data_IF_675426938466
#
_entry.id   IF_675426938466
#
_cell.length_a   1.000
_cell.length_b   1.000
_cell.length_c   1.000
_cell.angle_alpha   90.00
_cell.angle_beta   90.00
_cell.angle_gamma   90.00
#
_symmetry.space_group_name_H-M   'P 1'
#
loop_
_entity.id
_entity.type
_entity.pdbx_description
1 polymer ?
#
# COMPACT_ATOMS: atom_id res chain seq x y z
N UNK A 1 9.85 -20.86 10.72
CA UNK A 1 9.71 -20.35 12.39
C UNK A 1 9.18 -18.92 12.22
N UNK A 2 8.46 -18.89 13.20
CA UNK A 2 7.42 -17.70 13.37
C UNK A 2 8.50 -16.83 14.09
N UNK A 3 8.69 -15.53 13.39
CA UNK A 3 9.46 -14.12 14.04
C UNK A 3 8.19 -13.89 14.74
N UNK A 4 8.19 -13.78 16.03
CA UNK A 4 7.28 -13.75 17.44
C UNK A 4 7.63 -12.28 17.34
N UNK A 5 6.93 -11.24 16.71
CA UNK A 5 7.54 -9.57 16.47
C UNK A 5 7.40 -9.14 18.47
N UNK A 6 8.14 -8.65 18.59
CA UNK A 6 8.41 -8.11 19.84
C UNK A 6 7.39 -7.16 19.68
N UNK A 7 6.87 -7.23 20.59
CA UNK A 7 5.46 -5.90 21.09
C UNK A 7 6.33 -5.13 21.54
N UNK A 8 6.33 -4.05 20.80
CA UNK A 8 6.91 -2.50 20.82
C UNK A 8 6.42 -1.96 22.31
N UNK A 9 6.41 -2.07 23.45
CA UNK A 9 6.53 -1.78 24.83
C UNK A 9 6.42 -0.34 24.55
N UNK A 10 5.26 0.98 24.83
CA UNK A 10 6.00 2.41 24.72
C UNK A 10 6.77 2.80 26.03
N UNK A 11 7.91 3.67 25.83
CA UNK A 11 8.72 4.20 26.40
C UNK A 11 7.28 4.92 27.52
N UNK A 12 7.61 4.76 29.13
CA UNK A 12 6.75 5.42 29.88
C UNK A 12 6.89 6.65 29.83
N UNK A 13 7.95 7.45 29.78
CA UNK A 13 8.51 8.74 29.18
C UNK A 13 7.62 9.35 27.92
N UNK A 14 7.29 8.00 27.02
CA UNK A 14 6.44 9.06 26.12
C UNK A 14 4.96 8.34 25.76
N UNK A 15 4.46 8.25 27.18
CA UNK A 15 3.24 7.47 27.30
C UNK A 15 2.55 9.33 28.19
N UNK A 16 2.08 9.88 26.27
CA UNK A 16 1.56 11.38 26.75
C UNK A 16 -0.05 11.46 26.13
N UNK A 17 -0.65 12.13 26.97
CA UNK A 17 -2.21 12.50 26.46
C UNK A 17 -2.22 12.69 24.65
N UNK A 18 -3.02 11.97 24.09
CA UNK A 18 -3.25 12.22 22.83
C UNK A 18 -4.41 13.15 22.82
N UNK A 19 -4.76 13.94 21.69
CA UNK A 19 -6.06 14.97 21.22
C UNK A 19 -5.65 14.95 19.79
N UNK A 20 -4.65 14.66 19.24
CA UNK A 20 -4.74 14.80 17.72
C UNK A 20 -3.94 13.40 16.87
N UNK A 21 -4.72 13.03 15.60
CA UNK A 21 -3.99 12.45 15.00
C UNK A 21 -3.74 12.14 13.67
N UNK A 22 -2.96 12.22 13.03
CA UNK A 22 -2.57 12.53 11.74
C UNK A 22 -2.27 10.81 11.31
N UNK A 23 -3.43 10.25 10.08
CA UNK A 23 -3.43 9.43 9.15
C UNK A 23 -2.86 9.84 7.79
N UNK A 24 -1.70 9.24 7.85
CA UNK A 24 -1.04 9.21 6.24
C UNK A 24 -1.56 8.78 5.08
N UNK A 25 -2.85 8.09 5.32
CA UNK A 25 -3.90 8.01 3.74
C UNK A 25 -4.89 9.01 3.31
N UNK A 26 -5.61 8.82 2.13
CA UNK A 26 -6.59 9.26 2.43
C UNK A 26 -7.71 8.97 2.89
N UNK A 27 -8.57 10.19 2.84
CA UNK A 27 -9.59 10.39 4.04
C UNK A 27 -10.65 9.04 3.29
N UNK A 28 -11.16 8.20 4.27
CA UNK A 28 -12.66 7.10 3.64
C UNK A 28 -13.70 8.00 3.06
N UNK A 29 -13.93 7.43 2.14
CA UNK A 29 -15.15 7.82 1.67
C UNK A 29 -16.17 8.13 2.51
N UNK A 30 -16.52 7.28 2.87
CA UNK A 30 -17.71 7.49 4.10
C UNK A 30 -16.86 7.54 5.78
N UNK A 31 -16.85 8.88 6.13
CA UNK A 31 -16.42 9.14 7.58
C UNK A 31 -17.01 8.86 8.74
N UNK A 32 -17.83 8.62 8.28
CA UNK A 32 -19.13 8.35 9.76
C UNK A 32 -18.93 6.68 9.68
N UNK A 33 -18.90 6.15 8.72
CA UNK A 33 -18.25 4.20 8.70
C UNK A 33 -17.22 4.09 9.09
N UNK A 34 -16.16 5.05 9.04
CA UNK A 34 -14.50 4.78 9.72
C UNK A 34 -14.41 4.53 10.55
N UNK A 35 -13.65 3.15 11.01
CA UNK A 35 -13.28 2.86 12.26
C UNK A 35 -12.63 3.60 13.36
N UNK A 36 -12.11 4.74 12.50
CA UNK A 36 -11.81 6.00 13.31
C UNK A 36 -12.35 7.43 13.56
N UNK A 37 -13.72 7.23 13.18
CA UNK A 37 -14.98 7.51 14.15
C UNK A 37 -15.50 7.25 14.94
N UNK A 38 -15.12 6.57 15.95
CA UNK A 38 -15.23 5.23 16.85
C UNK A 38 -14.08 6.04 17.86
N UNK A 39 -12.74 6.29 17.43
CA UNK A 39 -11.73 6.62 18.29
C UNK A 39 -11.99 8.02 18.58
N UNK A 40 -12.49 8.67 17.70
CA UNK A 40 -12.88 10.53 17.59
C UNK A 40 -13.94 10.74 18.69
N UNK A 41 -14.95 9.45 18.37
CA UNK A 41 -16.26 9.43 19.65
C UNK A 41 -16.01 9.26 20.92
N UNK A 42 -15.08 8.40 20.97
CA UNK A 42 -14.51 7.89 22.19
C UNK A 42 -13.87 8.33 23.11
N UNK A 43 -12.73 9.01 23.09
CA UNK A 43 -11.71 9.38 23.32
C UNK A 43 -11.59 11.17 23.04
N UNK A 44 -12.14 11.55 22.88
CA UNK A 44 -12.20 13.15 22.15
C UNK A 44 -11.10 13.51 21.62
N UNK A 45 -10.68 12.84 20.88
CA UNK A 45 -9.36 12.74 20.06
C UNK A 45 -10.06 13.04 18.20
N UNK A 46 -9.12 14.01 18.06
CA UNK A 46 -9.18 14.65 16.51
C UNK A 46 -8.52 13.75 15.33
N UNK A 47 -8.96 13.11 14.28
CA UNK A 47 -8.17 12.09 13.50
C UNK A 47 -8.60 13.14 12.03
N UNK A 48 -7.29 13.55 11.53
CA UNK A 48 -7.13 14.16 10.26
C UNK A 48 -6.90 13.07 8.94
N UNK A 49 -6.90 13.56 8.18
CA UNK A 49 -6.15 12.29 6.89
C UNK A 49 -5.39 13.34 5.69
N UNK A 50 -4.74 12.85 5.45
CA UNK A 50 -3.75 13.41 4.57
C UNK A 50 -2.72 12.63 3.84
N UNK A 51 -3.05 12.08 2.47
CA UNK A 51 -2.00 11.05 1.84
C UNK A 51 -0.78 11.38 1.68
N UNK A 52 0.01 11.10 2.12
CA UNK A 52 1.77 11.09 1.96
C UNK A 52 2.19 10.74 0.65
N UNK A 53 1.45 9.86 -0.26
CA UNK A 53 2.21 9.69 -1.38
C UNK A 53 0.58 9.59 -2.48
N UNK A 54 1.08 10.23 -3.46
CA UNK A 54 0.72 9.97 -4.57
C UNK A 54 0.38 9.05 -5.84
N UNK A 55 -0.18 8.61 -6.66
CA UNK A 55 0.20 7.63 -7.60
C UNK A 55 0.02 8.68 -9.18
N UNK A 56 1.06 8.70 -9.74
CA UNK A 56 0.83 9.34 -10.82
C UNK A 56 1.19 8.30 -12.33
N UNK A 57 0.62 8.45 -12.99
CA UNK A 57 0.37 7.41 -14.23
C UNK A 57 1.77 8.10 -14.78
N UNK A 58 2.80 6.82 -15.51
CA UNK A 58 3.62 7.30 -16.07
C UNK A 58 3.17 8.29 -17.90
N UNK A 59 3.48 8.81 -18.66
CA UNK A 59 2.86 8.74 -20.43
C UNK A 59 3.35 7.76 -21.36
N UNK A 60 2.32 7.65 -21.69
CA UNK A 60 2.27 6.64 -22.65
C UNK A 60 4.18 6.62 -23.61
N UNK A 61 4.42 7.63 -23.79
CA UNK A 61 6.12 7.78 -24.43
C UNK A 61 7.05 7.49 -23.26
N UNK A 62 6.98 7.74 -22.10
CA UNK A 62 7.60 6.89 -21.15
C UNK A 62 7.63 5.51 -21.36
N UNK A 63 6.25 5.07 -21.39
CA UNK A 63 6.24 3.45 -21.45
C UNK A 63 7.08 2.59 -22.55
N UNK A 64 6.94 3.56 -23.56
CA UNK A 64 7.55 3.04 -25.01
C UNK A 64 9.02 3.13 -24.88
N UNK A 65 9.30 3.28 -24.27
CA UNK A 65 11.19 2.87 -23.56
C UNK A 65 11.01 2.16 -22.94
N UNK A 66 10.45 1.50 -22.42
CA UNK A 66 10.60 0.11 -21.80
C UNK A 66 10.52 -0.88 -23.25
N UNK A 67 10.30 -0.79 -24.28
CA UNK A 67 10.08 -1.69 -25.48
C UNK A 67 9.12 -2.81 -24.73
N UNK A 68 8.44 -2.99 -24.27
CA UNK A 68 7.88 -3.97 -23.72
C UNK A 68 5.84 -3.83 -25.33
N UNK A 69 5.90 -5.31 -25.27
CA UNK A 69 4.84 -5.42 -26.32
C UNK A 69 3.74 -6.03 -25.78
N UNK A 70 2.47 -5.31 -25.09
CA UNK A 70 1.64 -5.80 -24.57
C UNK A 70 0.67 -7.07 -25.30
N UNK A 71 0.88 -6.78 -26.58
CA UNK A 71 0.21 -8.22 -27.64
C UNK A 71 0.63 -9.35 -27.25
N UNK A 72 1.77 -9.57 -26.79
CA UNK A 72 3.18 -10.83 -26.67
C UNK A 72 2.99 -11.72 -25.53
N UNK A 73 2.18 -11.09 -24.95
CA UNK A 73 1.99 -12.04 -23.36
C UNK A 73 0.41 -12.09 -23.59
N UNK A 74 0.23 -13.36 -22.75
CA UNK A 74 -1.26 -14.29 -22.67
C UNK A 74 -1.49 -14.34 -21.43
N UNK A 75 -0.96 -13.20 -20.29
CA UNK A 75 -1.60 -13.02 -18.68
C UNK A 75 -1.09 -12.12 -18.12
N UNK A 76 -1.77 -11.48 -17.29
CA UNK A 76 -1.54 -10.33 -16.73
C UNK A 76 -2.01 -10.83 -15.37
N UNK A 77 -0.71 -10.19 -14.63
CA UNK A 77 -0.72 -10.74 -13.20
C UNK A 77 -1.50 -8.47 -12.53
N UNK A 78 -2.10 -8.68 -11.42
CA UNK A 78 -3.02 -7.22 -10.97
C UNK A 78 -2.92 -7.56 -9.69
N UNK A 79 -2.28 -6.78 -9.02
CA UNK A 79 -2.02 -7.04 -7.29
C UNK A 79 -2.51 -5.43 -6.59
N UNK A 80 -3.13 -4.90 -7.68
CA UNK A 80 -4.00 -3.50 -7.08
C UNK A 80 -4.83 -2.98 -8.10
N UNK A 81 -5.89 -2.08 -7.61
CA UNK A 81 -6.66 -1.32 -8.87
C UNK A 81 -6.00 -0.08 -9.52
N UNK A 82 -5.11 0.49 -8.62
CA UNK A 82 -4.05 0.88 -9.58
C UNK A 82 -3.39 0.55 -10.89
N UNK A 83 -2.83 -0.66 -10.39
CA UNK A 83 -2.14 -1.27 -11.81
C UNK A 83 -3.22 -1.71 -13.07
N UNK A 84 -4.42 -1.66 -12.42
CA UNK A 84 -5.78 -2.42 -13.41
C UNK A 84 -6.08 -0.67 -14.21
N UNK A 85 -6.26 0.27 -13.64
CA UNK A 85 -6.25 1.30 -14.09
C UNK A 85 -5.46 2.48 -14.81
N UNK A 86 -4.13 1.87 -14.59
CA UNK A 86 -2.96 2.26 -15.41
C UNK A 86 -2.42 1.53 -16.74
N UNK A 87 -2.88 0.19 -16.69
CA UNK A 87 -2.81 -0.96 -17.43
C UNK A 87 -3.92 -0.43 -18.88
N UNK A 88 -4.72 -0.41 -17.94
CA UNK A 88 -5.79 0.21 -19.56
C UNK A 88 -5.81 1.73 -20.03
N UNK A 89 -5.31 2.54 -18.93
CA UNK A 89 -4.85 3.55 -19.47
C UNK A 89 -4.24 3.53 -20.79
N UNK A 90 -2.93 2.97 -20.62
CA UNK A 90 -1.69 2.62 -21.20
C UNK A 90 -2.36 2.02 -22.54
N UNK A 91 -3.10 0.92 -22.81
CA UNK A 91 -3.77 0.20 -23.71
C UNK A 91 -4.48 1.34 -24.81
N UNK A 92 -5.84 2.02 -23.64
CA UNK A 92 -5.96 3.51 -23.97
C UNK A 92 -5.62 4.11 -25.47
N UNK A 93 -4.09 4.73 -24.58
CA UNK A 93 -3.57 6.06 -25.03
C UNK A 93 -2.71 5.40 -26.61
N UNK A 94 -2.30 3.68 -26.17
CA UNK A 94 -1.66 3.23 -27.05
C UNK A 94 -2.40 2.82 -28.54
N UNK A 95 -3.82 2.81 -28.19
CA UNK A 95 -5.41 2.02 -29.59
C UNK A 95 -4.88 0.48 -28.95
N UNK A 96 -4.72 0.33 -28.05
CA UNK A 96 -4.31 -1.60 -28.17
C UNK A 96 -5.87 -2.12 -27.25
N UNK A 97 -6.17 -3.13 -28.37
CA UNK A 97 -7.47 -3.58 -28.01
C UNK A 97 -6.63 -4.93 -27.50
N UNK A 98 -6.85 -5.07 -25.98
CA UNK A 98 -6.49 -6.18 -25.06
C UNK A 98 -7.21 -7.55 -25.91
N UNK A 99 -6.71 -8.70 -26.10
CA UNK A 99 -7.31 -9.81 -26.69
C UNK A 99 -8.17 -10.62 -25.59
N UNK A 100 -9.31 -11.00 -26.44
CA UNK A 100 -10.71 -11.49 -25.71
C UNK A 100 -9.85 -13.17 -24.68
N UNK A 101 -8.87 -13.52 -25.38
CA UNK A 101 -8.27 -15.17 -24.40
C UNK A 101 -7.15 -14.50 -23.49
N UNK A 102 -6.76 -13.41 -23.29
CA UNK A 102 -6.39 -12.54 -21.92
C UNK A 102 -6.87 -13.50 -21.05
N UNK A 103 -5.83 -14.01 -20.09
CA UNK A 103 -5.85 -14.45 -19.03
C UNK A 103 -5.19 -13.38 -17.78
N UNK A 104 -6.33 -13.23 -16.75
CA UNK A 104 -5.97 -11.88 -15.63
C UNK A 104 -5.87 -12.89 -14.37
N UNK A 105 -4.76 -12.81 -13.70
CA UNK A 105 -4.03 -13.02 -12.36
C UNK A 105 -4.59 -12.04 -11.06
N UNK A 106 -5.39 -12.14 -10.37
CA UNK A 106 -5.50 -10.79 -8.99
C UNK A 106 -5.25 -11.63 -7.92
N UNK A 107 -4.70 -10.16 -7.07
CA UNK A 107 -4.74 -10.81 -6.23
C UNK A 107 -5.33 -11.13 -4.84
N UNK A 108 -6.46 -10.55 -5.08
CA UNK A 108 -7.54 -11.00 -4.25
C UNK A 108 -8.67 -10.73 -5.33
N UNK A 109 -10.08 -11.29 -4.93
CA UNK A 109 -11.53 -11.57 -5.27
C UNK A 109 -11.97 -10.01 -5.42
N UNK A 110 -11.44 -8.76 -4.95
CA UNK A 110 -12.02 -7.50 -4.91
C UNK A 110 -11.22 -6.48 -5.79
N UNK A 111 -9.83 -7.25 -6.35
CA UNK A 111 -8.93 -6.98 -7.05
C UNK A 111 -9.93 -7.28 -8.67
N UNK A 112 -10.54 -8.48 -8.88
CA UNK A 112 -10.15 -9.45 -10.09
C UNK A 112 -11.83 -8.24 -10.25
N UNK A 113 -12.88 -8.40 -9.01
CA UNK A 113 -13.85 -7.87 -9.50
C UNK A 113 -13.88 -5.93 -10.26
N UNK A 114 -12.69 -5.11 -9.52
CA UNK A 114 -12.13 -3.97 -10.49
C UNK A 114 -12.50 -4.07 -11.97
N UNK A 115 -11.79 -5.51 -12.08
CA UNK A 115 -12.04 -5.15 -13.47
C UNK A 115 -13.23 -5.21 -14.49
N UNK A 116 -14.58 -5.31 -13.56
CA UNK A 116 -15.66 -4.96 -14.46
C UNK A 116 -15.67 -3.60 -14.80
N UNK A 117 -15.01 -2.88 -14.52
CA UNK A 117 -14.69 -1.03 -14.85
C UNK A 117 -14.30 -1.45 -16.43
N UNK A 118 -13.08 -2.51 -16.92
CA UNK A 118 -12.76 -2.02 -18.34
C UNK A 118 -13.14 -3.00 -19.11
N UNK A 119 -13.97 -4.26 -18.43
CA UNK A 119 -14.06 -5.89 -19.44
C UNK A 119 -14.89 -6.24 -19.14
N UNK A 120 -15.72 -7.13 -19.99
CA UNK A 120 -16.73 -7.97 -19.87
C UNK A 120 -15.78 -8.85 -19.07
N UNK A 121 -15.93 -9.88 -18.07
CA UNK A 121 -16.07 -10.33 -17.31
C UNK A 121 -16.30 -12.04 -17.74
N UNK A 122 -15.15 -12.99 -18.37
CA UNK A 122 -15.20 -13.97 -18.27
C UNK A 122 -14.64 -14.58 -17.18
N UNK A 123 -15.53 -15.65 -16.11
CA UNK A 123 -14.61 -16.50 -15.00
C UNK A 123 -13.90 -17.23 -15.21
N UNK A 124 -13.55 -18.30 -16.47
CA UNK A 124 -12.56 -18.89 -17.33
C UNK A 124 -10.95 -18.63 -17.32
N UNK A 125 -11.52 -16.91 -17.42
CA UNK A 125 -9.99 -16.26 -17.57
C UNK A 125 -9.71 -15.77 -16.50
N UNK A 126 -10.18 -15.27 -15.53
CA UNK A 126 -9.60 -14.60 -14.15
C UNK A 126 -9.49 -16.31 -12.60
N UNK A 127 -8.17 -15.70 -12.34
CA UNK A 127 -7.99 -16.20 -11.36
C UNK A 127 -7.37 -15.45 -10.24
N UNK A 128 -8.00 -15.70 -9.06
CA UNK A 128 -7.80 -15.34 -7.95
C UNK A 128 -6.56 -15.89 -6.69
N UNK A 129 -6.17 -14.96 -6.24
CA UNK A 129 -5.57 -15.43 -4.88
C UNK A 129 -6.50 -15.26 -3.54
N UNK A 130 -5.86 -15.49 -2.71
CA UNK A 130 -7.14 -15.19 -1.19
C UNK A 130 -6.92 -13.91 -0.68
N UNK A 131 -5.71 -13.74 -0.41
CA UNK A 131 -5.27 -12.79 0.19
C UNK A 131 -3.84 -11.51 0.39
N UNK A 132 -3.06 -12.83 -0.32
CA UNK A 132 -1.38 -12.47 -0.31
C UNK A 132 -0.78 -12.54 -1.69
N UNK A 133 0.44 -12.19 -2.02
CA UNK A 133 1.55 -12.44 -3.00
C UNK A 133 1.28 -14.46 -2.90
N UNK A 134 1.56 -14.72 -2.21
CA UNK A 134 2.15 -16.01 -1.75
C UNK A 134 0.60 -16.73 -2.27
N UNK A 135 -0.43 -16.60 -1.90
CA UNK A 135 -2.02 -17.15 -2.47
C UNK A 135 -1.77 -17.30 -3.85
N UNK A 136 -1.51 -16.01 -4.46
CA UNK A 136 -1.91 -16.15 -5.95
C UNK A 136 -0.72 -16.68 -6.67
N UNK A 137 0.89 -16.76 -6.06
CA UNK A 137 1.32 -18.05 -6.40
C UNK A 137 1.17 -19.48 -6.80
N UNK A 138 0.49 -19.78 -5.75
CA UNK A 138 0.01 -21.30 -5.51
C UNK A 138 -1.51 -21.15 -7.08
N UNK A 139 -1.67 -20.41 -7.52
CA UNK A 139 -2.68 -20.70 -8.32
C UNK A 139 -1.63 -20.31 -9.82
N UNK A 140 -0.59 -19.51 -10.08
CA UNK A 140 0.41 -18.95 -11.16
C UNK A 140 1.02 -20.41 -11.64
N UNK A 141 1.33 -21.36 -10.49
CA UNK A 141 2.21 -22.22 -10.69
C UNK A 141 1.28 -23.25 -11.46
N UNK A 142 0.14 -23.57 -11.53
CA UNK A 142 -0.57 -24.14 -12.82
C UNK A 142 -0.39 -23.56 -14.15
N UNK A 143 -0.11 -22.35 -14.40
CA UNK A 143 0.23 -21.77 -15.35
C UNK A 143 1.49 -21.24 -16.16
N UNK A 144 2.59 -22.52 -15.86
CA UNK A 144 4.07 -22.33 -16.11
C UNK A 144 3.91 -21.79 -17.52
N UNK A 145 2.91 -22.31 -18.46
CA UNK A 145 3.33 -21.66 -20.07
C UNK A 145 2.54 -20.21 -20.64
N UNK A 146 2.12 -19.41 -20.10
CA UNK A 146 2.11 -18.51 -19.95
C UNK A 146 3.02 -16.99 -19.81
N UNK A 147 2.62 -16.29 -20.41
CA UNK A 147 3.72 -15.19 -20.90
C UNK A 147 3.20 -13.63 -19.79
N UNK A 148 3.74 -13.89 -18.71
CA UNK A 148 2.80 -12.85 -18.10
C UNK A 148 3.49 -11.70 -18.08
N UNK A 149 2.61 -11.33 -18.15
CA UNK A 149 3.19 -9.54 -17.98
C UNK A 149 2.42 -9.05 -16.41
N UNK A 150 3.24 -7.58 -15.57
CA UNK A 150 3.34 -7.31 -14.25
C UNK A 150 3.28 -6.13 -14.03
N UNK A 151 2.01 -5.42 -14.66
CA UNK A 151 1.67 -3.75 -14.28
C UNK A 151 2.23 -3.51 -12.73
N UNK A 152 3.02 -3.21 -12.58
CA UNK A 152 3.38 -2.28 -11.40
C UNK A 152 3.97 -0.75 -11.14
N UNK A 153 3.90 -0.21 -10.44
CA UNK A 153 4.59 0.74 -9.45
C UNK A 153 6.77 0.93 -10.08
N UNK A 154 7.10 1.99 -9.97
CA UNK A 154 8.58 1.85 -9.54
C UNK A 154 8.98 1.16 -7.94
N UNK A 155 8.10 1.77 -7.56
CA UNK A 155 8.46 1.25 -5.87
C UNK A 155 7.58 -0.08 -5.90
N UNK A 156 7.45 -0.87 -6.35
CA UNK A 156 6.45 -2.43 -5.57
C UNK A 156 7.52 -3.56 -5.01
N UNK A 157 6.48 -4.57 -4.35
CA UNK A 157 6.91 -5.51 -4.01
C UNK A 157 8.05 -6.47 -4.31
N UNK A 158 8.61 -7.33 -4.18
CA UNK A 158 9.31 -7.85 -4.96
C UNK A 158 9.45 -9.85 -4.65
N UNK A 159 8.30 -9.89 -3.87
CA UNK A 159 8.38 -11.20 -3.79
C UNK A 159 7.77 -12.14 -4.62
N UNK A 160 6.77 -11.23 -5.40
CA UNK A 160 6.06 -12.37 -6.67
C UNK A 160 7.05 -12.41 -7.85
N UNK A 161 8.12 -11.18 -8.30
CA UNK A 161 8.69 -10.97 -9.06
C UNK A 161 9.93 -11.96 -8.72
N UNK A 162 10.46 -11.88 -7.83
CA UNK A 162 12.07 -12.16 -7.58
C UNK A 162 11.42 -14.25 -7.18
N UNK A 163 9.93 -14.49 -6.51
CA UNK A 163 9.60 -15.67 -7.26
C UNK A 163 9.87 -16.50 -8.08
N UNK A 164 8.80 -15.88 -9.23
CA UNK A 164 8.73 -15.96 -10.48
C UNK A 164 9.73 -16.59 -11.54
N UNK A 165 10.81 -15.18 -11.21
CA UNK A 165 12.75 -15.20 -11.84
C UNK A 165 12.89 -16.35 -11.15
N UNK A 166 13.17 -16.74 -9.76
CA UNK A 166 13.63 -18.01 -9.48
C UNK A 166 13.00 -19.49 -10.18
N UNK A 167 12.14 -19.07 -10.34
CA UNK A 167 11.20 -20.69 -10.91
C UNK A 167 10.79 -20.66 -12.58
N UNK A 168 11.86 -20.05 -13.27
CA UNK A 168 11.63 -20.34 -14.74
C UNK A 168 10.20 -19.73 -15.05
N UNK A 169 9.55 -18.55 -14.79
CA UNK A 169 8.56 -18.07 -15.42
C UNK A 169 8.62 -17.42 -16.33
N UNK A 170 7.69 -16.94 -17.48
CA UNK A 170 8.12 -16.00 -18.37
C UNK A 170 7.70 -14.67 -17.75
N UNK A 171 8.46 -13.63 -17.27
CA UNK A 171 7.61 -12.44 -16.63
C UNK A 171 8.02 -11.24 -17.09
N UNK A 172 7.58 -10.55 -17.85
CA UNK A 172 7.48 -9.06 -17.77
C UNK A 172 7.25 -7.68 -17.19
N UNK A 173 8.08 -7.30 -16.22
CA UNK A 173 7.87 -6.19 -15.25
C UNK A 173 7.33 -4.93 -16.03
N UNK A 174 6.37 -4.42 -16.05
CA UNK A 174 5.87 -2.98 -16.90
C UNK A 174 5.32 -2.24 -15.77
N UNK A 175 6.64 -0.95 -15.85
CA UNK A 175 6.25 0.02 -14.92
C UNK A 175 5.18 1.48 -15.35
N UNK A 176 3.90 1.01 -14.91
CA UNK A 176 2.76 1.92 -15.64
C UNK A 176 2.57 3.32 -14.56
N UNK A 177 3.02 2.94 -13.77
CA UNK A 177 2.76 4.36 -12.61
C UNK A 177 3.80 4.53 -11.37
N UNK A 178 3.97 5.71 -11.32
CA UNK A 178 5.06 5.82 -9.93
C UNK A 178 4.51 6.47 -8.70
N UNK A 179 4.58 5.64 -7.49
CA UNK A 179 4.50 6.02 -5.92
C UNK A 179 5.38 7.73 -5.80
N UNK A 180 5.02 9.02 -5.33
CA UNK A 180 5.75 9.90 -5.15
C UNK A 180 5.55 10.31 -4.19
N UNK A 181 6.12 11.36 -3.43
CA UNK A 181 5.41 11.84 -2.35
C UNK A 181 4.59 13.10 -2.68
N UNK A 182 3.30 13.40 -2.13
CA UNK A 182 2.49 14.24 -1.91
C UNK A 182 3.74 15.74 -1.56
N UNK A 183 2.57 16.71 -2.12
CA UNK A 183 2.90 17.91 -1.21
C UNK A 183 1.87 18.43 -0.12
N UNK A 184 3.01 18.30 0.98
CA UNK A 184 2.63 18.70 2.27
C UNK A 184 2.86 19.46 3.00
N UNK A 185 2.92 21.02 2.22
CA UNK A 185 3.48 22.15 2.59
C UNK A 185 2.36 22.33 3.41
N UNK A 186 1.04 22.08 3.52
CA UNK A 186 -0.26 22.54 3.72
C UNK A 186 0.15 22.06 5.70
N UNK A 187 1.29 21.28 5.83
CA UNK A 187 1.43 20.50 6.81
C UNK A 187 2.24 21.33 7.79
N UNK A 188 3.39 22.43 6.99
CA UNK A 188 4.57 22.68 7.67
C UNK A 188 4.35 23.04 8.96
N UNK A 189 3.05 23.92 9.50
CA UNK A 189 2.85 24.76 10.76
C UNK A 189 2.10 23.78 11.74
N UNK A 190 1.63 22.72 11.16
CA UNK A 190 0.44 21.68 12.07
C UNK A 190 1.47 20.58 12.63
N UNK A 191 0.90 20.60 14.22
CA UNK A 191 1.66 19.59 14.75
C UNK A 191 0.10 18.65 15.37
N UNK A 192 0.93 17.51 15.23
CA UNK A 192 0.09 16.22 15.68
C UNK A 192 0.63 15.52 16.85
N UNK A 193 -0.36 14.88 17.60
CA UNK A 193 0.64 13.62 19.06
C UNK A 193 0.68 12.90 18.35
N UNK A 194 0.04 12.17 17.10
CA UNK A 194 0.44 10.77 16.55
C UNK A 194 0.29 11.08 15.19
N UNK A 195 1.36 10.25 14.84
CA UNK A 195 1.27 10.44 13.10
C UNK A 195 1.68 8.97 12.73
N UNK A 196 0.22 8.41 12.06
CA UNK A 196 0.20 6.75 11.55
C UNK A 196 0.47 6.57 10.70
N UNK A 197 1.61 5.85 10.47
CA UNK A 197 2.25 5.20 8.95
C UNK A 197 1.93 4.05 8.50
N UNK A 198 2.18 3.74 7.15
CA UNK A 198 1.17 2.47 6.59
C UNK A 198 2.29 1.82 5.08
N UNK A 199 3.17 2.51 5.04
CA UNK A 199 4.12 2.42 4.44
C UNK A 199 5.26 3.10 4.28
N UNK A 200 6.72 2.02 3.83
CA UNK A 200 7.79 3.28 4.24
C UNK A 200 8.05 4.46 2.88
N UNK A 201 7.38 4.59 1.78
CA UNK A 201 7.18 5.38 1.21
C UNK A 201 6.36 6.88 1.92
N UNK A 202 5.54 6.51 3.50
CA UNK A 202 5.34 7.57 3.87
C UNK A 202 6.34 8.16 4.39
N UNK A 203 6.94 7.48 5.35
CA UNK A 203 8.61 7.99 6.24
C UNK A 203 9.44 8.65 4.93
N UNK A 204 9.75 8.59 3.50
CA UNK A 204 10.75 9.01 3.29
C UNK A 204 9.54 10.46 2.26
N UNK A 205 8.49 10.33 2.13
CA UNK A 205 7.20 11.96 2.18
C UNK A 205 7.22 12.42 3.27
N UNK A 206 7.75 11.69 4.47
CA UNK A 206 7.44 13.42 5.62
C UNK A 206 9.38 14.03 5.51
N UNK A 207 10.64 13.08 4.80
CA UNK A 207 11.56 14.04 4.98
C UNK A 207 11.89 14.63 3.63
N UNK A 208 11.36 14.27 2.39
CA UNK A 208 11.03 14.86 1.17
C UNK A 208 10.33 16.22 1.27
N UNK A 209 9.65 16.45 2.11
CA UNK A 209 8.75 17.78 2.55
C UNK A 209 9.31 18.26 3.72
N UNK A 210 9.79 17.53 4.60
CA UNK A 210 10.27 18.43 5.89
C UNK A 210 11.59 17.64 5.96
N UNK A 211 12.99 18.12 5.63
CA UNK A 211 13.96 17.67 5.77
C UNK A 211 14.72 17.98 7.38
N UNK A 212 14.20 18.67 7.80
CA UNK A 212 14.48 18.85 9.18
C UNK A 212 13.38 18.35 10.14
N UNK A 213 12.78 17.53 9.96
CA UNK A 213 11.43 16.82 10.87
C UNK A 213 11.89 16.35 12.31
N UNK A 214 11.99 16.87 13.22
CA UNK A 214 11.88 16.55 14.17
C UNK A 214 11.43 15.83 15.74
N UNK A 215 11.14 14.37 15.56
CA UNK A 215 10.29 13.97 15.87
C UNK A 215 9.43 14.69 17.93
N UNK A 216 10.38 15.10 18.53
CA UNK A 216 9.95 15.63 19.66
C UNK A 216 9.05 14.83 20.46
N UNK A 217 7.79 15.60 20.97
CA UNK A 217 6.84 14.72 21.54
C UNK A 217 5.91 13.77 20.89
N UNK A 218 5.88 14.19 19.35
CA UNK A 218 5.02 12.90 18.55
C UNK A 218 5.52 11.89 18.43
N UNK A 219 4.67 11.08 18.88
CA UNK A 219 4.10 9.27 18.75
C UNK A 219 4.12 8.73 17.31
N UNK A 220 4.84 7.83 16.89
CA UNK A 220 4.85 7.50 15.65
C UNK A 220 4.24 6.07 15.83
N UNK A 221 2.89 5.89 14.72
CA UNK A 221 2.91 4.69 14.90
C UNK A 221 3.00 4.33 13.42
N UNK A 222 3.13 2.73 13.48
CA UNK A 222 3.73 2.02 11.63
C UNK A 222 2.77 0.77 11.79
N UNK A 223 2.21 0.46 10.60
CA UNK A 223 1.33 -0.66 10.23
C UNK A 223 2.41 -1.84 9.87
N UNK A 224 2.39 -2.76 9.96
CA UNK A 224 3.53 -3.48 9.24
C UNK A 224 4.82 -3.45 9.80
N UNK A 225 5.72 -5.17 9.54
CA UNK A 225 7.07 -4.81 9.59
C UNK A 225 7.99 -4.04 8.99
N UNK A 226 7.55 -3.97 7.50
CA UNK A 226 8.27 -2.98 6.62
C UNK A 226 8.14 -1.38 7.25
N UNK A 227 7.14 -1.25 7.53
CA UNK A 227 6.73 0.24 7.84
C UNK A 227 8.34 0.75 9.19
N UNK A 228 7.74 -0.35 10.32
CA UNK A 228 8.45 -0.17 11.59
C UNK A 228 9.99 -0.27 11.22
N UNK A 229 10.12 -1.15 10.28
CA UNK A 229 11.54 -1.04 9.97
C UNK A 229 12.19 0.42 9.60
N UNK A 230 11.71 1.05 8.60
CA UNK A 230 11.78 2.61 7.84
C UNK A 230 11.51 3.45 9.54
N UNK A 231 10.51 3.48 9.84
CA UNK A 231 10.70 4.39 10.84
C UNK A 231 12.09 4.17 11.88
N UNK A 232 13.03 2.80 11.94
CA UNK A 232 13.81 2.80 13.04
C UNK A 232 14.68 3.20 12.08
N UNK A 233 14.91 2.73 10.52
CA UNK A 233 16.34 2.80 9.58
C UNK A 233 16.27 4.84 9.33
N UNK A 234 15.34 5.10 9.64
CA UNK A 234 15.20 7.04 9.65
C UNK A 234 15.48 7.65 10.83
N UNK A 235 16.02 6.97 12.48
CA UNK A 235 16.32 7.20 13.36
C UNK A 235 15.52 7.46 14.36
N UNK A 236 14.06 7.24 13.96
CA UNK A 236 12.86 7.66 14.41
C UNK A 236 12.40 6.76 15.67
N UNK A 237 11.57 7.66 17.05
CA UNK A 237 11.37 6.06 17.47
C UNK A 237 10.33 6.02 17.25
N UNK A 238 9.39 4.77 17.31
CA UNK A 238 8.29 4.19 17.38
C UNK A 238 7.67 3.52 17.98
N UNK A 239 6.48 4.35 18.73
CA UNK A 239 5.95 4.10 19.77
C UNK A 239 4.52 3.02 19.76
N UNK A 240 4.12 3.26 18.65
CA UNK A 240 2.60 2.14 17.87
C UNK A 240 2.87 1.08 17.16
N UNK A 241 2.88 -0.34 17.18
CA UNK A 241 2.83 -0.99 16.38
C UNK A 241 1.92 -1.46 15.94
N UNK A 242 1.72 -1.79 14.61
CA UNK A 242 0.60 -2.64 14.38
C UNK A 242 1.46 -3.42 12.87
N UNK A 243 0.07 -4.41 12.92
CA UNK A 243 -0.44 -5.77 13.84
C UNK A 243 0.16 -6.05 15.16
N UNK A 244 -0.50 -5.73 16.02
CA UNK A 244 -0.15 -6.45 17.37
C UNK A 244 -1.20 -7.46 17.75
N UNK A 245 -0.80 -8.83 18.95
CA UNK A 245 -1.65 -9.90 19.16
C UNK A 245 -3.26 -9.65 19.55
N UNK A 246 -3.43 -8.30 20.53
CA UNK A 246 -4.63 -8.06 20.64
C UNK A 246 -5.33 -7.14 19.87
N UNK A 247 -4.84 -6.34 18.97
CA UNK A 247 -4.87 -5.14 17.96
C UNK A 247 -4.81 -5.49 16.41
N UNK A 248 -5.13 -6.84 15.60
CA UNK A 248 -4.77 -6.50 14.15
C UNK A 248 -4.97 -5.82 13.25
N UNK A 249 -5.66 -4.31 13.59
CA UNK A 249 -5.40 -3.15 12.90
C UNK A 249 -5.11 -2.65 13.79
N UNK A 250 -4.59 -1.29 12.58
CA UNK A 250 -3.99 0.26 12.96
C UNK A 250 -5.11 0.81 14.45
N UNK A 251 -6.27 1.16 13.85
CA UNK A 251 -7.50 1.91 15.07
C UNK A 251 -7.45 1.10 16.41
N UNK A 252 -7.41 -0.22 16.13
CA UNK A 252 -6.82 -1.12 17.43
C UNK A 252 -5.70 -0.59 18.07
N UNK A 253 -4.64 -0.47 17.57
CA UNK A 253 -3.17 -0.46 18.31
C UNK A 253 -3.47 1.15 18.71
N UNK A 254 -3.92 1.94 18.41
CA UNK A 254 -4.47 3.18 18.60
C UNK A 254 -5.22 3.70 19.29
N UNK A 255 -6.18 2.62 20.19
CA UNK A 255 -6.87 2.27 20.49
C UNK A 255 -6.21 2.35 22.18
N UNK A 256 -5.46 1.38 22.00
CA UNK A 256 -4.69 0.50 22.89
C UNK A 256 -3.67 1.34 23.37
N UNK A 257 -3.24 2.09 23.08
CA UNK A 257 -2.17 3.20 23.19
C UNK A 257 -2.91 4.53 23.85
N UNK A 258 -4.42 5.06 24.00
CA UNK A 258 -4.75 6.17 23.70
C UNK A 258 -5.07 5.27 24.97
N UNK A 259 -5.98 4.67 25.87
CA UNK A 259 -6.09 3.76 26.84
C UNK A 259 -4.72 4.04 27.94
N UNK A 260 -4.42 3.91 27.42
CA UNK A 260 -2.80 4.04 28.75
C UNK A 260 -2.24 5.25 28.50
N UNK A 261 -2.80 6.04 27.57
CA UNK A 261 -1.55 7.97 27.72
C UNK A 261 -2.53 8.82 28.47
N UNK A 262 -3.91 8.62 28.13
CA UNK A 262 -4.97 9.45 28.50
C UNK A 262 -5.98 9.29 29.90
N UNK A 263 -5.46 8.39 30.51
CA UNK A 263 -5.88 7.64 32.06
C UNK A 263 -5.53 9.10 32.72
#
# INVERSE_FOLDING_TARGET
MSVVANVVQPDASRLKKVKSILVTQAAPADAAKSPYSEIERKYDVKVDFRSFIDVKGISYKDFRKQKIDILSHTAIIFTSRNAIDHFFRICKEAKIEVPADMKYFCITEQTANYLHKYIVIRKRKIFTGTKTALDLLEVIKKHKTEKFMFPCSNKRQKDLPDYMGTNDFQLTEAVMYETVSADLSDLENVFYDVIAFFSPSGITSLFENFPDFKQNNTRLAAFGPTTAQAVHDAGLILDIQAPMPNAPSMTGALEHYIKQANK
#
